data_IF_775084482244
#
_entry.id   IF_775084482244
#
_cell.length_a   1.000
_cell.length_b   1.000
_cell.length_c   1.000
_cell.angle_alpha   90.00
_cell.angle_beta   90.00
_cell.angle_gamma   90.00
#
_symmetry.space_group_name_H-M   'P 1'
#
loop_
_entity.id
_entity.type
_entity.pdbx_description
1 polymer ?
#
# COMPACT_ATOMS: atom_id res chain seq x y z
N UNK A 1 -13.06 12.23 7.68
CA UNK A 1 -12.04 11.30 7.58
C UNK A 1 -10.48 12.24 8.19
N UNK A 2 -9.94 12.05 8.57
CA UNK A 2 -8.51 12.89 8.96
C UNK A 2 -7.48 13.60 7.97
N UNK A 3 -7.84 13.14 6.62
CA UNK A 3 -7.40 13.84 5.49
C UNK A 3 -8.52 14.18 4.18
N UNK A 4 -9.66 14.46 4.74
CA UNK A 4 -10.83 14.15 3.89
C UNK A 4 -11.00 15.58 2.43
N UNK A 5 -10.55 17.13 3.11
CA UNK A 5 -10.30 17.84 2.70
C UNK A 5 -9.09 18.51 2.19
N UNK A 6 -8.01 17.60 2.59
CA UNK A 6 -6.48 17.48 2.09
C UNK A 6 -6.47 17.70 0.82
N UNK A 7 -5.48 18.80 0.23
CA UNK A 7 -5.35 18.52 -0.97
C UNK A 7 -6.26 19.21 -2.24
N UNK A 8 -7.51 19.30 -1.97
CA UNK A 8 -9.00 19.74 -2.37
C UNK A 8 -8.32 21.05 -2.68
N UNK A 9 -8.55 21.10 -4.40
CA UNK A 9 -8.18 22.41 -5.26
C UNK A 9 -6.93 22.60 -5.87
N UNK A 10 -5.68 21.82 -5.02
CA UNK A 10 -4.73 21.30 -5.83
C UNK A 10 -4.45 20.98 -7.23
N UNK A 11 -3.39 21.42 -7.93
CA UNK A 11 -3.30 20.55 -9.18
C UNK A 11 -2.18 19.67 -9.05
N UNK A 12 -2.57 18.14 -9.26
CA UNK A 12 -1.71 17.63 -9.16
C UNK A 12 -1.86 16.53 -10.22
N UNK A 13 -1.69 17.33 -11.76
CA UNK A 13 -1.48 16.44 -12.79
C UNK A 13 -0.27 16.61 -13.12
N UNK A 14 0.66 17.38 -13.04
CA UNK A 14 1.99 17.10 -12.70
C UNK A 14 2.60 15.61 -12.13
N UNK A 15 1.79 14.79 -11.59
CA UNK A 15 2.43 13.86 -11.15
C UNK A 15 2.15 12.27 -11.77
N UNK A 16 3.59 11.63 -11.75
CA UNK A 16 3.65 10.35 -11.85
C UNK A 16 2.16 9.35 -11.78
N UNK A 17 1.97 9.54 -10.76
CA UNK A 17 0.47 8.81 -10.36
C UNK A 17 -0.69 9.17 -10.83
N UNK A 18 -0.88 10.49 -11.61
CA UNK A 18 -2.07 10.52 -12.21
C UNK A 18 -1.73 10.75 -13.73
N UNK A 19 -0.14 11.04 -14.49
CA UNK A 19 -0.10 10.90 -16.02
C UNK A 19 -0.46 9.36 -16.32
N UNK A 20 0.63 8.24 -15.53
CA UNK A 20 0.88 7.01 -15.79
C UNK A 20 -0.96 6.60 -16.29
N UNK A 21 -1.77 6.50 -15.44
CA UNK A 21 -2.94 5.81 -15.60
C UNK A 21 -3.67 7.02 -17.10
N UNK A 22 -3.62 8.10 -16.54
CA UNK A 22 -4.17 8.90 -17.89
C UNK A 22 -4.12 8.68 -19.08
N UNK A 23 -2.63 8.42 -19.55
CA UNK A 23 -2.04 7.97 -20.91
C UNK A 23 -2.33 6.57 -21.34
N UNK A 24 -2.55 5.83 -19.83
CA UNK A 24 -2.05 3.78 -20.37
C UNK A 24 -3.81 3.48 -20.39
N UNK A 25 -4.59 4.13 -19.66
CA UNK A 25 -6.14 3.39 -19.05
C UNK A 25 -5.99 2.87 -18.32
N UNK A 26 -5.04 2.26 -17.95
CA UNK A 26 -4.48 1.05 -17.18
C UNK A 26 -4.01 1.39 -15.35
N UNK A 27 -4.34 0.06 -14.40
CA UNK A 27 -4.22 0.90 -13.29
C UNK A 27 -2.47 0.78 -13.07
N UNK A 28 -1.68 1.75 -12.49
CA UNK A 28 -0.23 2.27 -12.58
C UNK A 28 -0.23 2.14 -10.89
N UNK A 29 1.23 1.84 -10.42
CA UNK A 29 2.09 1.57 -9.33
C UNK A 29 3.07 2.26 -9.64
N UNK A 30 3.27 3.28 -8.89
CA UNK A 30 4.47 4.46 -8.86
C UNK A 30 5.71 3.65 -7.98
N UNK A 31 6.67 4.12 -8.38
CA UNK A 31 8.09 3.80 -8.01
C UNK A 31 7.68 4.46 -6.19
N UNK A 32 8.75 4.31 -5.12
CA UNK A 32 9.02 5.23 -4.10
C UNK A 32 9.04 6.46 -4.16
N UNK A 33 7.91 7.29 -3.29
CA UNK A 33 8.40 8.96 -3.05
C UNK A 33 7.92 9.60 -2.16
N UNK A 34 8.68 10.75 -1.49
CA UNK A 34 7.97 11.85 -0.72
C UNK A 34 6.74 12.01 -0.97
N UNK A 35 6.29 12.03 -0.16
CA UNK A 35 4.47 12.60 -0.19
C UNK A 35 4.56 14.01 -0.12
N UNK A 36 4.49 14.75 -1.18
CA UNK A 36 3.96 16.97 -1.42
C UNK A 36 3.51 16.86 0.10
N UNK A 37 2.63 16.23 -0.38
CA UNK A 37 1.26 16.28 1.32
C UNK A 37 1.84 15.92 2.74
N UNK A 38 2.06 15.11 2.76
CA UNK A 38 2.66 14.21 4.48
C UNK A 38 4.19 14.27 4.60
N UNK A 39 4.79 14.40 3.99
CA UNK A 39 6.60 14.07 4.03
C UNK A 39 6.30 13.05 4.30
N UNK A 40 5.58 12.01 4.02
CA UNK A 40 5.82 10.71 4.24
C UNK A 40 6.84 10.09 3.45
N UNK A 41 7.61 8.49 3.03
CA UNK A 41 7.35 7.69 2.33
C UNK A 41 6.44 6.63 1.46
N UNK A 42 6.19 6.89 0.38
CA UNK A 42 4.67 6.11 0.06
C UNK A 42 5.16 5.51 -1.37
N UNK A 43 3.83 5.02 -1.53
CA UNK A 43 3.69 4.53 -3.20
C UNK A 43 2.33 4.56 -3.18
N UNK A 44 1.94 4.68 -4.71
CA UNK A 44 0.34 5.45 -4.97
C UNK A 44 -0.10 3.86 -6.12
N UNK A 45 -0.97 3.50 -5.91
CA UNK A 45 -1.57 2.64 -6.67
C UNK A 45 -2.59 3.60 -7.45
N UNK A 46 -2.83 4.02 -8.72
CA UNK A 46 -3.47 4.52 -9.49
C UNK A 46 -4.14 4.13 -11.16
N UNK A 47 -5.15 4.60 -10.86
CA UNK A 47 -6.53 4.19 -11.84
C UNK A 47 -6.94 4.80 -12.63
N UNK A 48 -7.75 4.98 -13.97
CA UNK A 48 -8.46 5.70 -14.39
C UNK A 48 -9.91 5.29 -13.91
N UNK A 49 -10.87 6.52 -14.33
CA UNK A 49 -12.23 6.40 -13.88
C UNK A 49 -13.32 6.77 -15.19
N UNK A 50 -14.07 5.57 -15.32
CA UNK A 50 -14.61 5.55 -16.43
C UNK A 50 -16.03 5.70 -16.48
N UNK A 51 -17.03 6.46 -17.02
CA UNK A 51 -18.26 6.58 -17.12
C UNK A 51 -19.05 5.46 -17.57
N UNK A 52 -20.21 5.14 -18.11
CA UNK A 52 -21.07 4.75 -18.20
C UNK A 52 -20.99 4.51 -20.06
N UNK A 53 -20.52 5.98 -21.03
CA UNK A 53 -20.02 5.41 -21.88
C UNK A 53 -18.79 5.41 -22.30
N UNK A 54 -17.48 4.67 -21.69
CA UNK A 54 -16.68 4.25 -21.55
C UNK A 54 -15.40 5.92 -21.67
N UNK A 55 -16.07 7.30 -21.16
CA UNK A 55 -15.26 8.12 -21.40
C UNK A 55 -14.75 8.26 -20.29
N UNK A 56 -13.12 8.78 -20.34
CA UNK A 56 -12.37 8.93 -18.67
C UNK A 56 -13.06 10.08 -17.95
N UNK A 57 -13.10 10.19 -16.93
CA UNK A 57 -13.86 11.46 -16.04
C UNK A 57 -12.74 11.64 -15.01
N UNK A 58 -12.08 10.92 -14.66
CA UNK A 58 -10.85 11.26 -13.88
C UNK A 58 -9.55 10.44 -13.23
N UNK A 59 -8.77 10.41 -12.28
CA UNK A 59 -7.90 9.41 -12.13
C UNK A 59 -8.27 9.84 -10.81
N UNK A 60 -8.50 8.04 -10.07
CA UNK A 60 -8.67 7.87 -8.42
C UNK A 60 -7.06 7.00 -8.25
N UNK A 61 -6.41 8.00 -6.97
CA UNK A 61 -5.48 6.94 -6.17
C UNK A 61 -5.18 7.07 -4.83
N UNK A 62 -4.52 6.03 -4.31
CA UNK A 62 -4.37 5.47 -3.26
C UNK A 62 -3.28 5.22 -2.44
N UNK A 63 -2.53 5.97 -1.77
CA UNK A 63 -0.99 6.24 -1.06
C UNK A 63 -1.35 5.29 -0.10
N UNK A 64 0.04 4.72 -0.09
CA UNK A 64 0.38 3.53 0.70
C UNK A 64 1.93 3.96 1.21
N UNK A 65 1.39 4.04 2.57
CA UNK A 65 2.94 4.38 3.70
C UNK A 65 3.80 3.50 3.56
N UNK A 66 5.00 3.58 3.55
CA UNK A 66 5.93 2.30 3.49
C UNK A 66 6.00 2.01 4.92
N UNK A 67 6.50 3.09 5.74
CA UNK A 67 6.38 2.68 7.39
C UNK A 67 5.14 2.09 7.80
N UNK A 68 4.06 2.21 7.40
CA UNK A 68 3.25 1.63 7.73
C UNK A 68 2.45 0.09 7.56
N UNK A 69 3.34 -0.13 6.20
CA UNK A 69 3.83 -1.81 5.95
C UNK A 69 4.96 -2.48 6.45
N UNK A 70 5.66 -1.94 6.66
CA UNK A 70 6.80 -2.51 7.58
C UNK A 70 6.73 -3.57 8.65
N UNK A 71 5.61 -1.94 9.55
CA UNK A 71 5.43 -2.56 10.90
C UNK A 71 4.72 -4.18 10.72
N UNK A 72 3.46 -4.39 9.71
CA UNK A 72 2.77 -5.30 9.69
C UNK A 72 3.80 -6.19 9.22
N UNK A 73 4.86 -6.54 8.28
CA UNK A 73 5.81 -7.32 8.13
C UNK A 73 6.32 -7.93 8.89
N UNK A 74 6.90 -7.17 10.51
CA UNK A 74 7.78 -7.04 11.67
C UNK A 74 6.31 -8.52 12.25
N UNK A 75 5.58 -7.70 12.23
CA UNK A 75 4.20 -8.32 12.94
C UNK A 75 4.23 -9.59 12.54
N UNK A 76 4.34 -10.29 11.70
CA UNK A 76 3.50 -11.42 10.93
C UNK A 76 4.81 -11.93 11.16
N UNK A 77 6.34 -11.43 10.70
CA UNK A 77 7.42 -12.48 11.10
C UNK A 77 7.59 -13.08 12.50
N UNK A 78 7.06 -11.96 13.43
CA UNK A 78 7.30 -12.26 15.14
C UNK A 78 6.23 -13.32 15.46
N UNK A 79 4.95 -13.27 15.43
CA UNK A 79 3.51 -14.48 15.06
C UNK A 79 4.63 -15.64 14.65
N UNK A 80 4.84 -15.94 13.25
CA UNK A 80 4.97 -17.07 13.04
C UNK A 80 6.87 -17.83 13.63
N UNK A 81 6.98 -16.72 14.45
CA UNK A 81 8.21 -17.33 15.27
C UNK A 81 8.07 -17.73 16.21
N UNK A 82 7.37 -17.69 17.29
CA UNK A 82 6.53 -17.47 18.29
C UNK A 82 5.69 -19.25 17.94
N UNK A 83 4.70 -19.09 17.30
CA UNK A 83 4.24 -20.73 16.64
C UNK A 83 5.22 -21.67 16.34
N UNK A 84 6.26 -21.32 15.00
CA UNK A 84 7.52 -22.31 15.47
C UNK A 84 8.03 -22.58 16.74
N UNK A 85 8.97 -21.55 17.18
CA UNK A 85 9.61 -22.45 18.43
C UNK A 85 8.01 -23.03 19.72
N UNK A 86 6.90 -22.72 19.71
CA UNK A 86 6.09 -23.69 20.18
C UNK A 86 5.84 -25.02 19.55
N UNK A 87 6.04 -25.22 17.83
CA UNK A 87 5.65 -26.75 17.78
C UNK A 87 7.04 -27.48 18.21
N UNK A 88 7.98 -26.51 17.89
CA UNK A 88 9.49 -27.55 18.46
C UNK A 88 9.73 -27.75 20.01
N UNK A 89 8.96 -26.70 20.26
CA UNK A 89 9.37 -27.71 22.25
C UNK A 89 7.74 -28.58 22.21
N UNK A 90 6.98 -28.36 21.56
CA UNK A 90 5.61 -29.58 22.10
C UNK A 90 6.26 -30.87 21.60
N UNK A 91 7.15 -30.82 20.19
CA UNK A 91 7.70 -32.37 19.42
C UNK A 91 8.27 -32.33 20.16
N UNK A 92 9.58 -31.67 20.52
CA UNK A 92 10.89 -31.81 21.52
C UNK A 92 10.31 -32.63 22.94
N UNK A 93 9.21 -32.00 23.50
CA UNK A 93 8.58 -32.59 25.02
C UNK A 93 7.80 -34.08 24.40
N UNK A 94 7.50 -34.11 23.44
CA UNK A 94 7.07 -35.28 22.54
C UNK A 94 7.99 -36.28 22.71
N UNK A 95 8.60 -36.52 22.10
CA UNK A 95 10.25 -37.31 21.63
C UNK A 95 10.76 -37.17 22.83
N UNK A 96 10.74 -36.57 23.82
CA UNK A 96 11.38 -36.81 25.19
C UNK A 96 10.82 -37.98 25.76
N UNK A 97 9.60 -38.26 25.91
CA UNK A 97 9.04 -39.56 26.09
C UNK A 97 8.73 -40.55 25.68
N UNK A 98 8.87 -40.77 24.35
CA UNK A 98 9.26 -42.04 23.37
C UNK A 98 10.75 -42.66 23.84
#
# INVERSE_FOLDING_TARGET
>A
AKYENYGVGTDQSDREWFIKPLQSGKVHVTNFYISKMTGALCITVSASIVDDNDEMVGIFGVDIKFEEWTKRVEDIAEATHIALKAEYEAKKKSDKWL
#
